data_IF_583887304474
#
_entry.id   IF_583887304474
#
_cell.length_a   1.000
_cell.length_b   1.000
_cell.length_c   1.000
_cell.angle_alpha   90.00
_cell.angle_beta   90.00
_cell.angle_gamma   90.00
#
_symmetry.space_group_name_H-M   'P 1'
#
loop_
_entity.id
_entity.type
_entity.pdbx_description
1 polymer ?
#
# COMPACT_ATOMS: atom_id res chain seq x y z
N UNK A 1 10.58 16.02 -15.84
CA UNK A 1 9.55 14.97 -15.35
C UNK A 1 10.78 13.70 -14.81
N UNK A 2 10.32 13.61 -13.03
CA UNK A 2 11.13 12.47 -12.52
C UNK A 2 10.45 11.44 -12.72
N UNK A 3 11.11 10.56 -13.81
CA UNK A 3 10.86 9.52 -14.70
C UNK A 3 10.07 8.46 -13.16
N UNK A 4 11.03 8.40 -11.83
CA UNK A 4 10.83 7.94 -11.29
C UNK A 4 9.58 7.96 -10.47
N UNK A 5 9.01 9.09 -10.12
CA UNK A 5 7.83 9.59 -9.64
C UNK A 5 6.71 8.88 -10.60
N UNK A 6 6.45 8.76 -12.00
CA UNK A 6 5.69 8.12 -12.73
C UNK A 6 6.02 6.76 -12.42
N UNK A 7 7.18 5.92 -12.88
CA UNK A 7 7.44 4.27 -12.64
C UNK A 7 6.75 4.02 -11.41
N UNK A 8 6.87 4.62 -10.13
CA UNK A 8 6.12 4.38 -8.87
C UNK A 8 4.67 4.26 -8.82
N UNK A 9 4.22 5.55 -9.18
CA UNK A 9 3.03 5.55 -9.58
C UNK A 9 2.16 4.38 -10.32
N UNK A 10 2.86 4.26 -11.18
CA UNK A 10 2.47 2.77 -12.67
C UNK A 10 2.91 1.30 -11.59
N UNK A 11 3.87 1.48 -10.93
CA UNK A 11 3.76 0.38 -9.89
C UNK A 11 2.81 0.16 -9.04
N UNK A 12 3.04 1.35 -8.51
CA UNK A 12 1.15 1.01 -7.21
C UNK A 12 0.48 1.11 -7.60
N UNK A 13 -0.65 1.29 -8.97
CA UNK A 13 -1.44 1.45 -9.90
C UNK A 13 -1.65 -0.06 -10.06
N UNK A 14 -0.66 -1.11 -10.85
CA UNK A 14 -0.53 -1.94 -11.19
C UNK A 14 -0.64 -3.14 -10.00
N UNK A 15 -0.07 -2.69 -8.91
CA UNK A 15 0.02 -3.85 -7.93
C UNK A 15 -1.46 -3.52 -7.07
N UNK A 16 -2.46 -2.55 -6.69
CA UNK A 16 -3.22 -2.38 -6.63
C UNK A 16 -4.37 -2.79 -7.43
N UNK A 17 -4.27 -3.05 -9.10
CA UNK A 17 -5.18 -3.49 -9.41
C UNK A 17 -4.70 -5.10 -9.71
N UNK A 18 -4.00 -5.51 -9.49
CA UNK A 18 -3.47 -7.30 -9.06
C UNK A 18 -3.78 -7.90 -7.78
N UNK A 19 -3.40 -7.09 -6.98
CA UNK A 19 -4.28 -7.36 -5.59
C UNK A 19 -5.72 -7.40 -5.19
N UNK A 20 -6.29 -6.07 -6.12
CA UNK A 20 -7.63 -6.28 -5.97
C UNK A 20 -8.44 -7.47 -6.80
N UNK A 21 -7.61 -7.79 -7.98
CA UNK A 21 -8.47 -9.20 -8.13
C UNK A 21 -7.66 -10.43 -7.66
N UNK A 22 -6.70 -10.50 -6.86
CA UNK A 22 -6.14 -11.67 -6.49
C UNK A 22 -7.52 -11.79 -4.87
N UNK A 23 -7.52 -10.23 -4.30
CA UNK A 23 -8.79 -10.46 -3.30
C UNK A 23 -9.95 -10.69 -3.65
N UNK A 24 -10.45 -10.42 -5.07
CA UNK A 24 -12.03 -11.04 -5.01
C UNK A 24 -11.68 -12.52 -5.50
N UNK A 25 -10.87 -13.34 -5.17
CA UNK A 25 -10.75 -14.53 -5.59
C UNK A 25 -10.42 -15.59 -3.88
N UNK A 26 -10.36 -15.05 -2.97
CA UNK A 26 -10.15 -15.61 -1.57
C UNK A 26 -11.24 -15.00 -0.94
N UNK A 27 -11.67 -16.10 -0.02
CA UNK A 27 -12.74 -15.77 0.95
C UNK A 27 -12.11 -15.00 2.52
N UNK A 28 -12.87 -14.72 3.01
CA UNK A 28 -12.68 -13.90 4.31
C UNK A 28 -12.23 -15.13 4.91
N UNK A 29 -11.27 -14.76 5.94
CA UNK A 29 -10.52 -13.48 6.23
C UNK A 29 -9.42 -13.04 5.65
N UNK A 30 -8.94 -14.08 4.58
CA UNK A 30 -8.08 -13.94 3.97
C UNK A 30 -7.50 -12.70 2.85
N UNK A 31 -8.77 -12.73 2.34
CA UNK A 31 -9.12 -11.16 1.48
C UNK A 31 -8.69 -9.32 2.44
N UNK A 32 -9.15 -9.82 3.69
CA UNK A 32 -9.00 -8.38 4.35
C UNK A 32 -7.56 -8.45 4.36
N UNK A 33 -6.56 -9.48 4.93
CA UNK A 33 -5.55 -9.48 5.36
C UNK A 33 -4.43 -9.44 4.47
N UNK A 34 -4.72 -9.84 2.88
CA UNK A 34 -3.85 -9.22 1.81
C UNK A 34 -3.80 -7.91 1.46
N UNK A 35 -5.62 -7.30 1.86
CA UNK A 35 -5.34 -5.81 1.61
C UNK A 35 -4.68 -5.05 2.47
N UNK A 36 -5.06 -5.66 3.98
CA UNK A 36 -4.22 -4.68 4.74
C UNK A 36 -2.29 -5.18 4.63
N UNK A 37 -2.28 -6.42 4.35
CA UNK A 37 -0.41 -6.60 4.24
C UNK A 37 -0.35 -5.63 3.17
N UNK A 38 -0.78 -5.14 2.31
CA UNK A 38 -0.67 -4.24 1.17
C UNK A 38 -0.32 -2.98 1.25
N UNK A 39 -1.07 -2.51 2.04
CA UNK A 39 -1.26 -1.08 2.56
C UNK A 39 -0.03 -0.63 3.41
N UNK A 40 0.47 -1.82 4.06
CA UNK A 40 1.95 -2.12 5.14
C UNK A 40 2.79 -2.17 4.09
N UNK A 41 3.27 -3.13 3.14
CA UNK A 41 3.93 -3.20 2.27
C UNK A 41 4.47 -1.39 1.70
N UNK A 42 3.14 -0.80 1.07
CA UNK A 42 2.92 0.22 0.27
C UNK A 42 3.60 1.53 1.07
N UNK A 43 3.28 1.53 2.34
CA UNK A 43 3.58 2.38 3.32
C UNK A 43 5.45 2.33 3.56
N UNK A 44 5.80 1.09 3.95
CA UNK A 44 7.12 0.91 4.30
C UNK A 44 7.80 1.00 2.95
N UNK A 45 7.22 1.00 1.92
CA UNK A 45 7.94 1.37 0.46
C UNK A 45 8.39 2.80 0.25
N UNK A 46 7.10 3.58 0.60
CA UNK A 46 6.67 4.77 0.24
C UNK A 46 7.69 5.66 1.79
N UNK A 47 7.87 5.17 2.80
CA UNK A 47 8.84 5.47 3.51
C UNK A 47 10.50 5.65 3.19
N UNK A 48 10.44 4.29 2.81
CA UNK A 48 11.77 4.17 2.46
C UNK A 48 12.43 5.20 1.11
N UNK A 49 11.43 5.36 0.23
CA UNK A 49 11.20 6.25 -0.96
C UNK A 49 11.26 7.49 -0.27
N UNK A 50 10.40 8.17 0.10
CA UNK A 50 10.58 9.17 0.67
C UNK A 50 12.21 10.04 1.23
N UNK A 51 13.22 10.08 0.95
CA UNK A 51 14.61 10.75 1.41
C UNK A 51 13.93 12.31 1.25
N UNK A 52 13.79 12.92 2.31
CA UNK A 52 13.50 13.99 2.54
C UNK A 52 11.78 14.84 2.36
N UNK A 53 11.01 14.06 1.89
CA UNK A 53 9.78 14.60 1.84
C UNK A 53 9.13 14.21 2.90
N UNK A 54 8.55 15.22 4.07
CA UNK A 54 8.13 15.08 4.93
C UNK A 54 6.72 14.38 4.54
N UNK A 55 5.68 15.54 3.48
CA UNK A 55 4.71 14.85 3.27
C UNK A 55 3.98 13.17 2.93
N UNK A 56 5.26 12.86 2.18
CA UNK A 56 5.49 11.13 1.82
C UNK A 56 5.51 10.38 3.11
N UNK A 57 6.37 10.59 3.97
CA UNK A 57 6.28 9.93 5.25
C UNK A 57 5.18 9.98 5.93
N UNK A 58 4.49 11.45 6.20
CA UNK A 58 3.04 11.55 6.79
C UNK A 58 2.01 10.24 6.35
N UNK A 59 2.23 10.31 4.74
CA UNK A 59 1.39 9.45 3.65
C UNK A 59 1.96 8.13 3.94
N UNK A 60 2.98 7.32 4.02
CA UNK A 60 3.12 6.29 4.53
C UNK A 60 2.84 5.89 5.87
N UNK A 61 2.61 6.71 6.74
CA UNK A 61 2.47 6.73 8.53
C UNK A 61 1.40 6.18 7.86
N UNK A 62 0.26 6.83 7.63
CA UNK A 62 -0.92 6.92 7.39
C UNK A 62 -1.85 5.42 6.69
N UNK A 63 -0.56 5.17 5.66
CA UNK A 63 -0.69 4.16 5.32
C UNK A 63 -0.87 2.36 5.63
N UNK A 64 0.27 2.59 6.61
CA UNK A 64 0.93 1.53 7.87
C UNK A 64 -0.25 1.75 8.41
N UNK A 65 -0.93 2.52 9.06
CA UNK A 65 -1.99 3.03 10.36
C UNK A 65 -2.94 2.31 9.80
N UNK A 66 -3.42 2.67 8.37
CA UNK A 66 -4.84 1.85 7.88
C UNK A 66 -4.81 0.38 7.88
N UNK A 67 -3.62 -0.14 7.17
CA UNK A 67 -3.43 -1.16 7.14
C UNK A 67 -3.61 -1.91 8.37
N UNK A 68 -2.83 -2.04 9.23
CA UNK A 68 -3.08 -2.21 10.88
C UNK A 68 -4.19 -2.37 11.04
N UNK A 69 -4.88 -0.99 11.27
CA UNK A 69 -6.18 -0.58 12.00
C UNK A 69 -7.46 -1.84 11.02
N UNK A 70 -6.86 -1.82 9.76
CA UNK A 70 -7.83 -3.19 8.36
C UNK A 70 -7.84 -4.44 9.53
N UNK A 71 -6.70 -4.83 10.19
CA UNK A 71 -6.47 -6.28 10.50
C UNK A 71 -7.30 -6.65 11.72
N UNK A 72 -7.03 -5.52 12.67
CA UNK A 72 -7.97 -5.54 13.69
C UNK A 72 -9.53 -5.64 13.87
N UNK A 73 -9.70 -4.62 12.78
CA UNK A 73 -11.16 -4.10 12.46
C UNK A 73 -12.43 -5.13 11.84
N UNK A 74 -11.45 -6.28 11.05
CA UNK A 74 -12.35 -7.29 9.99
C UNK A 74 -13.42 -7.18 9.64
#
# INVERSE_FOLDING_TARGET
MNISRQVLGLVGLLAGFALYQLALRLPEPWQSLLIALYFVVLGALAYWHAQGERWIQVLAWVLIAFGLIRIFLR
#
